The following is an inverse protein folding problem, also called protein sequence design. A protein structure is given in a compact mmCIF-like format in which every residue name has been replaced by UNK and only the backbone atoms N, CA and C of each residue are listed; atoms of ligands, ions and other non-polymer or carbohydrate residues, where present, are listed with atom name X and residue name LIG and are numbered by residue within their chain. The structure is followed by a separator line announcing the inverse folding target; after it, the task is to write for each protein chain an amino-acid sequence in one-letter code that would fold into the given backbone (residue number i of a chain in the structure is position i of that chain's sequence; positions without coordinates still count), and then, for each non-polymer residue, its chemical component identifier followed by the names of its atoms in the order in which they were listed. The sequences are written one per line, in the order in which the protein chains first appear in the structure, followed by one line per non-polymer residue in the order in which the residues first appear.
data_IF_952181768538
#
_entry.id   IF_952181768538
#
_cell.length_a   1.000
_cell.length_b   1.000
_cell.length_c   1.000
_cell.angle_alpha   90.00
_cell.angle_beta   90.00
_cell.angle_gamma   90.00
#
_symmetry.space_group_name_H-M   'P 1'
#
loop_
_entity.id
_entity.type
_entity.pdbx_description
1 polymer ?
#
# COMPACT_ATOMS: atom_id res chain seq x y z
N UNK A 1 0.34 -6.71 -2.86
CA UNK A 1 1.04 -6.40 -4.09
C UNK A 1 2.27 -7.25 -4.86
N UNK A 2 3.15 -7.98 -3.73
CA UNK A 2 4.23 -9.21 -3.99
C UNK A 2 3.61 -10.63 -4.86
N UNK A 3 2.57 -10.36 -4.03
CA UNK A 3 1.16 -12.08 -4.19
C UNK A 3 1.24 -11.97 -5.86
N UNK A 4 0.21 -10.58 -6.12
CA UNK A 4 -0.02 -10.17 -7.24
C UNK A 4 1.26 -10.29 -8.56
N UNK A 5 2.32 -9.74 -8.40
CA UNK A 5 3.13 -9.12 -8.72
C UNK A 5 3.22 -11.15 -9.52
N UNK A 6 3.57 -12.03 -8.56
CA UNK A 6 4.20 -13.52 -8.42
C UNK A 6 3.05 -14.03 -9.50
N UNK A 7 1.90 -14.02 -9.02
CA UNK A 7 1.06 -14.77 -9.55
C UNK A 7 0.87 -14.47 -11.11
N UNK A 8 0.60 -12.73 -11.55
CA UNK A 8 0.47 -12.51 -13.21
C UNK A 8 1.62 -12.87 -13.77
N UNK A 9 3.13 -12.60 -12.91
CA UNK A 9 4.48 -13.21 -13.97
C UNK A 9 4.16 -14.61 -14.04
N UNK A 10 3.81 -15.72 -13.17
CA UNK A 10 3.79 -16.72 -13.28
C UNK A 10 2.31 -17.35 -14.50
N UNK A 11 1.93 -16.65 -14.49
CA UNK A 11 0.61 -16.60 -15.63
C UNK A 11 1.52 -16.72 -17.10
N UNK A 12 1.66 -15.24 -16.88
CA UNK A 12 2.58 -14.98 -18.64
C UNK A 12 3.25 -16.27 -18.86
N UNK A 13 4.36 -16.54 -18.09
CA UNK A 13 6.02 -17.67 -18.34
C UNK A 13 4.90 -18.89 -18.82
N UNK A 14 3.89 -19.11 -17.35
CA UNK A 14 3.31 -20.53 -18.06
C UNK A 14 2.20 -20.72 -19.63
N UNK A 15 1.69 -19.09 -19.65
CA UNK A 15 1.26 -18.95 -21.26
C UNK A 15 2.08 -19.24 -21.90
N UNK A 16 3.30 -18.62 -21.79
CA UNK A 16 4.04 -18.67 -23.20
C UNK A 16 4.95 -19.84 -23.23
N UNK A 17 5.00 -20.95 -22.14
CA UNK A 17 5.89 -22.15 -22.21
C UNK A 17 3.96 -23.20 -23.09
N UNK A 18 3.22 -22.93 -22.74
CA UNK A 18 1.67 -23.28 -23.37
C UNK A 18 1.99 -22.83 -24.45
N UNK A 19 1.79 -21.73 -25.09
CA UNK A 19 2.24 -21.68 -26.58
C UNK A 19 3.13 -22.48 -27.61
N UNK A 20 4.14 -23.28 -26.95
CA UNK A 20 5.80 -23.21 -27.50
C UNK A 20 5.65 -25.28 -27.36
N UNK A 21 4.46 -25.35 -26.38
CA UNK A 21 4.27 -27.12 -25.96
C UNK A 21 3.42 -27.74 -27.43
N UNK A 22 3.72 -28.77 -27.58
CA UNK A 22 2.62 -29.81 -28.27
C UNK A 22 2.21 -30.84 -27.66
N UNK A 23 2.87 -31.35 -26.27
CA UNK A 23 2.65 -32.28 -25.71
C UNK A 23 0.83 -32.01 -25.00
N UNK A 24 0.31 -32.68 -24.96
CA UNK A 24 -1.79 -32.48 -24.36
C UNK A 24 -0.99 -32.73 -22.70
N UNK A 25 -0.47 -33.40 -22.44
CA UNK A 25 -0.37 -33.40 -20.90
C UNK A 25 0.59 -32.25 -20.07
N UNK A 26 1.63 -31.76 -20.54
CA UNK A 26 2.11 -31.02 -20.58
C UNK A 26 1.24 -29.67 -20.41
N UNK A 27 0.41 -29.01 -21.70
CA UNK A 27 -0.23 -27.98 -21.71
C UNK A 27 -1.50 -28.24 -20.87
N UNK A 28 -1.88 -29.10 -20.32
CA UNK A 28 -2.86 -29.62 -19.39
C UNK A 28 -2.40 -29.25 -18.32
N UNK A 29 -1.00 -29.30 -17.45
CA UNK A 29 -0.01 -28.80 -16.52
C UNK A 29 -0.26 -27.64 -16.28
N UNK A 30 0.10 -27.04 -17.99
CA UNK A 30 0.03 -25.22 -17.64
C UNK A 30 -1.15 -25.08 -17.70
N UNK A 31 -2.14 -24.93 -17.94
CA UNK A 31 -3.14 -24.72 -17.61
C UNK A 31 -4.07 -24.42 -16.31
N UNK A 32 -3.95 -25.82 -15.58
CA UNK A 32 -4.01 -25.98 -13.95
C UNK A 32 -3.28 -25.32 -12.86
N UNK A 33 -1.92 -24.94 -13.67
CA UNK A 33 -0.84 -24.30 -12.78
C UNK A 33 -1.65 -22.47 -12.90
N UNK A 34 -1.93 -22.35 -14.61
CA UNK A 34 -2.35 -20.84 -14.94
C UNK A 34 -3.79 -20.41 -14.33
N UNK A 35 -4.60 -21.35 -14.16
CA UNK A 35 -6.18 -21.33 -13.32
C UNK A 35 -5.76 -20.95 -11.25
N UNK A 36 -4.50 -21.61 -11.30
CA UNK A 36 -4.04 -21.35 -9.76
C UNK A 36 -3.53 -20.01 -10.01
N UNK A 37 -2.56 -19.35 -10.70
CA UNK A 37 -2.50 -18.33 -10.37
C UNK A 37 -3.07 -17.41 -10.76
N UNK A 38 -3.95 -17.03 -11.84
CA UNK A 38 -4.93 -16.52 -12.40
C UNK A 38 -6.29 -16.08 -11.01
N UNK A 39 -6.15 -17.15 -10.31
CA UNK A 39 -7.16 -17.38 -9.28
C UNK A 39 -6.92 -16.40 -7.92
N UNK A 40 -5.42 -16.70 -8.40
CA UNK A 40 -4.45 -15.59 -6.61
C UNK A 40 -4.53 -14.44 -6.90
N UNK A 41 -4.31 -13.90 -8.28
CA UNK A 41 -4.37 -12.56 -8.42
C UNK A 41 -5.80 -12.18 -8.76
N UNK A 42 -6.90 -12.56 -8.98
CA UNK A 42 -8.08 -12.29 -8.18
C UNK A 42 -8.68 -12.34 -7.08
N UNK A 43 -7.90 -13.22 -6.06
CA UNK A 43 -9.20 -13.47 -5.11
C UNK A 43 -7.89 -12.69 -3.97
N UNK A 44 -6.61 -11.51 -4.66
CA UNK A 44 -5.98 -10.58 -3.56
C UNK A 44 -6.99 -9.67 -3.14
N UNK A 45 -8.22 -8.95 -3.96
CA UNK A 45 -8.95 -8.38 -3.59
C UNK A 45 -8.37 -6.51 -2.98
N UNK A 46 -7.44 -6.71 -3.61
CA UNK A 46 -7.22 -5.01 -3.57
C UNK A 46 -7.05 -4.21 -5.10
N UNK A 47 -8.02 -3.90 -5.36
CA UNK A 47 -7.90 -3.19 -7.01
C UNK A 47 -7.23 -2.37 -7.24
N UNK A 48 -6.66 -1.09 -5.90
CA UNK A 48 -5.57 -0.39 -5.86
C UNK A 48 -4.49 -0.95 -6.91
N UNK A 49 -4.06 -2.01 -6.99
CA UNK A 49 -2.91 -2.40 -7.19
C UNK A 49 -2.95 -3.39 -8.18
N UNK A 50 -3.96 -4.18 -8.31
CA UNK A 50 -4.53 -5.29 -9.21
C UNK A 50 -4.96 -4.21 -10.64
N UNK A 51 -5.63 -3.74 -10.81
CA UNK A 51 -5.83 -2.83 -11.88
C UNK A 51 -4.34 -2.20 -12.50
N UNK A 52 -3.61 -1.11 -12.14
CA UNK A 52 -2.89 -0.98 -12.95
C UNK A 52 -1.83 -2.18 -13.32
N UNK A 53 -1.72 -2.65 -12.16
CA UNK A 53 -1.04 -4.53 -12.48
C UNK A 53 -1.12 -5.02 -14.28
N UNK A 54 -2.58 -5.21 -13.89
CA UNK A 54 -3.49 -5.88 -15.11
C UNK A 54 -2.99 -5.11 -16.07
N UNK A 55 -2.72 -4.04 -16.53
CA UNK A 55 -2.08 -2.99 -17.45
C UNK A 55 -1.08 -3.71 -18.53
N UNK A 56 -0.25 -4.04 -17.37
CA UNK A 56 1.19 -4.22 -17.90
C UNK A 56 1.27 -6.00 -17.86
N UNK A 57 0.31 -7.09 -17.26
CA UNK A 57 0.16 -8.22 -17.49
C UNK A 57 -0.71 -8.66 -18.76
N UNK A 58 -1.71 -7.38 -19.37
CA UNK A 58 -2.07 -7.41 -20.53
C UNK A 58 -1.17 -7.31 -21.89
N UNK A 59 -0.67 -6.21 -21.33
CA UNK A 59 0.37 -6.25 -22.44
C UNK A 59 1.37 -6.97 -22.90
N UNK A 60 2.14 -7.41 -21.78
CA UNK A 60 3.24 -8.70 -21.61
C UNK A 60 2.32 -10.06 -22.17
N UNK A 61 1.14 -10.04 -22.12
CA UNK A 61 -0.09 -11.26 -22.89
C UNK A 61 -0.01 -11.09 -24.24
N UNK A 62 -0.48 -9.76 -24.47
CA UNK A 62 -0.54 -9.31 -25.85
C UNK A 62 0.81 -9.47 -26.82
N UNK A 63 1.96 -9.17 -26.06
CA UNK A 63 3.52 -9.31 -26.82
C UNK A 63 3.71 -10.93 -27.16
N UNK A 64 3.75 -11.61 -25.62
CA UNK A 64 3.62 -13.42 -25.71
C UNK A 64 2.66 -13.71 -27.34
N UNK A 65 1.38 -13.29 -27.33
CA UNK A 65 0.09 -13.53 -28.32
C UNK A 65 1.32 -13.28 -29.68
N UNK A 66 1.56 -12.50 -29.41
CA UNK A 66 2.28 -11.70 -31.26
C UNK A 66 3.65 -12.33 -31.59
N UNK A 67 4.52 -12.72 -30.22
CA UNK A 67 5.86 -13.81 -30.79
C UNK A 67 5.67 -14.74 -31.24
N UNK A 68 4.33 -15.68 -30.82
CA UNK A 68 4.10 -16.73 -30.75
C UNK A 68 3.06 -17.28 -32.27
N UNK A 69 2.39 -16.16 -32.39
CA UNK A 69 1.21 -16.49 -33.24
C UNK A 69 1.40 -17.25 -34.45
N UNK A 70 2.74 -17.03 -35.18
CA UNK A 70 3.47 -17.48 -36.23
C UNK A 70 4.07 -18.84 -35.97
N UNK A 71 3.90 -19.69 -34.80
CA UNK A 71 4.46 -20.24 -34.45
C UNK A 71 3.93 -22.02 -33.54
N UNK A 72 2.72 -21.40 -33.08
CA UNK A 72 1.80 -21.61 -32.25
C UNK A 72 0.41 -22.34 -33.51
N UNK A 73 0.29 -23.86 -33.18
CA UNK A 73 0.07 -24.20 -33.97
C UNK A 73 -1.86 -24.96 -33.10
N UNK A 74 -2.63 -24.55 -33.67
CA UNK A 74 -3.87 -24.26 -32.62
C UNK A 74 -4.46 -25.63 -33.19
N UNK A 75 -4.91 -26.41 -32.20
CA UNK A 75 -5.57 -27.74 -32.22
C UNK A 75 -7.15 -27.36 -31.46
N UNK A 76 -7.93 -27.03 -32.10
CA UNK A 76 -9.21 -26.51 -32.17
C UNK A 76 -9.78 -27.68 -30.79
N UNK A 77 -9.75 -28.68 -30.72
CA UNK A 77 -10.50 -30.00 -29.96
C UNK A 77 -9.91 -29.42 -28.28
N UNK A 78 -8.76 -29.66 -28.68
CA UNK A 78 -7.83 -29.59 -27.51
C UNK A 78 -7.33 -28.27 -26.52
N UNK A 79 -7.16 -27.54 -27.83
CA UNK A 79 -6.74 -25.94 -26.72
C UNK A 79 -8.07 -25.28 -26.45
N UNK A 80 -9.18 -25.83 -27.28
CA UNK A 80 -10.61 -24.75 -26.43
C UNK A 80 -10.96 -25.38 -25.55
N UNK A 81 -11.26 -26.95 -25.44
CA UNK A 81 -11.07 -27.64 -24.24
C UNK A 81 -10.45 -27.62 -22.87
N UNK A 82 -9.18 -27.22 -23.09
CA UNK A 82 -7.78 -26.47 -22.03
C UNK A 82 -8.15 -25.07 -21.73
N UNK A 83 -8.68 -24.11 -22.52
CA UNK A 83 -9.35 -22.90 -22.47
C UNK A 83 -10.44 -22.91 -21.54
N UNK A 84 -11.39 -23.76 -22.26
CA UNK A 84 -12.30 -23.86 -21.18
C UNK A 84 -12.67 -24.01 -19.83
N UNK A 85 -11.72 -25.27 -19.46
CA UNK A 85 -11.37 -25.62 -18.60
C UNK A 85 -10.56 -24.70 -17.24
N UNK A 86 -9.84 -23.64 -18.29
CA UNK A 86 -8.85 -22.64 -17.28
C UNK A 86 -9.87 -21.64 -16.60
N UNK A 87 -11.12 -21.23 -17.60
CA UNK A 87 -12.52 -20.56 -17.07
C UNK A 87 -13.10 -21.19 -16.76
N UNK A 88 -13.17 -22.39 -16.12
CA UNK A 88 -13.92 -23.14 -15.33
C UNK A 88 -13.46 -23.73 -14.05
N UNK A 89 -11.90 -23.14 -13.81
CA UNK A 89 -11.36 -23.48 -12.45
C UNK A 89 -11.21 -22.06 -12.12
N UNK A 90 -11.13 -21.26 -13.01
CA UNK A 90 -11.18 -19.61 -12.36
C UNK A 90 -11.94 -19.02 -11.48
N UNK A 91 -13.55 -19.73 -12.41
CA UNK A 91 -14.71 -19.50 -12.36
C UNK A 91 -15.50 -19.91 -10.44
N UNK A 92 -14.65 -21.25 -10.83
CA UNK A 92 -15.15 -22.12 -9.89
C UNK A 92 -14.33 -21.78 -8.28
N UNK A 93 -12.72 -21.78 -8.62
CA UNK A 93 -12.36 -20.68 -7.37
C UNK A 93 -12.65 -19.79 -6.52
N UNK A 94 -13.19 -18.95 -7.64
CA UNK A 94 -13.69 -17.84 -7.29
C UNK A 94 -14.70 -17.79 -6.59
N UNK A 95 -15.89 -18.24 -7.01
CA UNK A 95 -17.31 -18.78 -6.06
C UNK A 95 -17.28 -19.17 -5.12
N UNK A 96 -16.43 -20.37 -5.07
CA UNK A 96 -16.11 -21.18 -3.59
C UNK A 96 -15.76 -19.71 -2.50
N UNK A 97 -14.73 -19.25 -2.78
CA UNK A 97 -14.15 -18.25 -1.69
C UNK A 97 -15.31 -17.07 -1.35
N UNK A 98 -15.72 -16.41 -2.41
CA UNK A 98 -16.56 -15.59 -2.66
C UNK A 98 -17.99 -15.68 -2.05
N UNK A 99 -18.87 -16.73 -2.17
CA UNK A 99 -20.00 -17.47 -2.09
C UNK A 99 -19.67 -16.96 -0.41
N UNK A 100 -19.08 -17.31 0.61
CA UNK A 100 -18.55 -17.31 1.86
C UNK A 100 -18.13 -15.83 2.02
N UNK A 101 -17.86 -15.24 1.34
CA UNK A 101 -17.30 -13.79 1.70
C UNK A 101 -17.98 -12.45 1.67
N UNK A 102 -19.00 -13.29 0.94
CA UNK A 102 -20.14 -11.78 0.15
C UNK A 102 -20.59 -11.36 1.29
N UNK A 103 -21.19 -11.83 1.99
CA UNK A 103 -21.98 -10.42 3.33
C UNK A 103 -20.58 -9.28 3.40
N UNK A 104 -19.61 -9.96 3.74
CA UNK A 104 -18.49 -8.90 3.95
C UNK A 104 -18.32 -7.56 3.05
N UNK A 105 -17.87 -8.91 1.80
CA UNK A 105 -17.71 -7.96 0.30
C UNK A 105 -18.43 -6.78 0.23
N UNK A 106 -20.01 -7.18 0.17
CA UNK A 106 -21.27 -6.47 0.26
C UNK A 106 -21.21 -5.34 1.68
N UNK A 107 -21.65 -5.51 2.64
CA UNK A 107 -20.93 -4.69 3.45
C UNK A 107 -19.73 -3.55 3.34
N UNK A 108 -18.45 -3.92 2.46
CA UNK A 108 -17.69 -2.58 2.63
C UNK A 108 -18.18 -2.23 1.24
N UNK A 109 -18.63 -2.51 -0.05
CA UNK A 109 -18.97 -2.25 -1.08
C UNK A 109 -20.03 -0.74 -0.77
N UNK A 110 -20.41 -1.03 0.28
CA UNK A 110 -21.66 -0.32 0.87
C UNK A 110 -20.91 1.23 1.71
N UNK A 111 -20.13 1.12 2.28
CA UNK A 111 -19.27 1.59 3.02
C UNK A 111 -19.34 3.06 2.15
N UNK A 112 -18.95 4.29 2.81
CA UNK A 112 -18.79 5.57 2.23
C UNK A 112 -17.27 5.26 1.69
N UNK A 113 -16.14 4.46 2.66
CA UNK A 113 -14.90 4.08 2.97
C UNK A 113 -14.54 3.20 2.92
N UNK A 114 -13.58 2.15 2.09
CA UNK A 114 -13.44 2.18 1.06
C UNK A 114 -14.37 1.84 -0.42
N UNK A 115 -15.52 1.60 0.40
CA UNK A 115 -16.42 1.19 -1.09
C UNK A 115 -16.93 2.55 -1.64
N UNK A 116 -17.30 2.66 -1.89
CA UNK A 116 -17.71 4.34 -2.58
C UNK A 116 -16.31 5.27 -2.87
N UNK A 117 -15.05 4.99 -2.58
CA UNK A 117 -14.19 5.95 -2.66
C UNK A 117 -13.64 5.61 -4.11
N UNK A 118 -13.99 7.01 -5.24
CA UNK A 118 -13.43 7.19 -6.54
C UNK A 118 -11.94 8.05 -6.65
N UNK A 119 -11.33 7.04 -7.18
CA UNK A 119 -9.79 8.58 -7.56
C UNK A 119 -10.37 9.11 -9.21
N UNK A 120 -9.61 10.29 -9.18
CA UNK A 120 -9.45 10.86 -10.53
C UNK A 120 -7.99 11.23 -10.98
N UNK A 121 -7.24 10.54 -9.61
CA UNK A 121 -5.95 10.86 -10.49
C UNK A 121 -5.45 12.27 -10.15
N UNK A 122 -3.92 12.37 -10.60
CA UNK A 122 -3.62 14.34 -10.40
C UNK A 122 -2.96 14.13 -8.92
N UNK A 123 -2.04 15.34 -9.28
CA UNK A 123 -1.48 16.29 -7.83
C UNK A 123 -0.44 15.20 -7.49
N UNK A 124 0.18 14.32 -7.77
CA UNK A 124 1.39 13.85 -7.35
C UNK A 124 2.41 13.52 -8.18
N UNK A 125 2.79 14.35 -9.78
CA UNK A 125 4.09 14.20 -10.53
C UNK A 125 4.70 14.50 -9.53
N UNK A 126 4.85 15.29 -8.67
CA UNK A 126 6.20 15.50 -7.35
C UNK A 126 6.91 14.40 -7.26
N UNK A 127 5.94 13.66 -6.76
CA UNK A 127 6.16 12.24 -5.82
C UNK A 127 7.21 11.24 -6.72
N UNK A 128 6.61 11.36 -8.17
CA UNK A 128 7.30 10.55 -8.94
C UNK A 128 9.06 10.48 -8.66
N UNK A 129 9.67 11.63 -8.08
CA UNK A 129 11.09 11.70 -8.13
C UNK A 129 11.11 11.26 -6.32
N UNK A 130 10.13 11.28 -5.48
CA UNK A 130 10.55 10.88 -3.99
C UNK A 130 11.86 9.77 -3.99
N UNK A 131 12.07 8.53 -5.22
CA UNK A 131 12.60 7.42 -5.29
C UNK A 131 14.13 7.83 -5.16
N UNK A 132 14.73 9.47 -5.11
CA UNK A 132 16.02 9.37 -5.30
C UNK A 132 16.39 9.36 -3.40
N UNK A 133 15.47 9.44 -2.77
CA UNK A 133 15.50 9.05 -1.31
C UNK A 133 15.54 8.22 -0.33
N UNK A 134 14.60 6.86 -1.33
CA UNK A 134 14.18 5.96 -0.72
C UNK A 134 15.04 5.17 0.12
N UNK A 135 16.48 5.36 -0.07
CA UNK A 135 17.69 4.84 0.79
C UNK A 135 17.67 5.19 2.03
N UNK A 136 16.60 5.68 2.31
CA UNK A 136 16.90 6.90 3.46
C UNK A 136 15.62 6.77 4.82
N UNK A 137 14.47 6.10 4.10
CA UNK A 137 13.23 5.21 4.60
C UNK A 137 13.21 4.83 6.11
N UNK A 138 14.16 3.39 5.95
CA UNK A 138 14.26 2.27 6.96
C UNK A 138 15.02 3.28 8.03
N UNK A 139 15.59 4.31 7.95
CA UNK A 139 16.57 5.15 9.08
C UNK A 139 14.98 6.49 9.92
N UNK A 140 14.16 6.97 9.09
CA UNK A 140 13.88 8.08 9.47
C UNK A 140 12.56 7.81 9.59
N UNK A 141 12.04 6.38 10.16
CA UNK A 141 10.64 6.36 10.70
C UNK A 141 9.81 6.96 9.96
N UNK A 142 9.88 7.20 8.69
CA UNK A 142 8.92 7.75 8.11
C UNK A 142 7.45 6.93 7.81
N UNK A 143 6.39 7.13 8.06
CA UNK A 143 4.87 6.20 8.34
C UNK A 143 4.63 6.93 7.01
N UNK A 144 4.97 7.07 6.01
CA UNK A 144 4.15 7.87 5.04
C UNK A 144 3.67 6.80 3.49
N UNK A 145 2.14 6.86 3.01
CA UNK A 145 2.30 6.36 1.68
C UNK A 145 2.94 6.50 1.14
N UNK A 146 3.61 7.60 0.56
CA UNK A 146 4.37 8.17 -0.64
C UNK A 146 5.80 7.47 -0.41
N UNK A 147 5.91 7.34 0.65
CA UNK A 147 7.54 6.94 1.29
C UNK A 147 7.83 5.22 0.98
N UNK A 148 6.46 4.61 1.25
CA UNK A 148 5.85 3.09 1.42
C UNK A 148 6.16 2.91 -0.19
N UNK A 149 5.26 3.38 -1.17
CA UNK A 149 4.55 2.71 -2.36
C UNK A 149 6.07 3.66 -3.68
N UNK A 150 7.49 4.55 -3.22
CA UNK A 150 8.33 4.51 -4.26
C UNK A 150 9.13 3.02 -4.35
N UNK A 151 9.28 3.29 -5.84
CA UNK A 151 10.11 2.38 -6.20
C UNK A 151 11.51 3.03 -7.04
N UNK A 152 12.72 2.57 -6.66
CA UNK A 152 14.06 3.59 -7.42
C UNK A 152 14.15 3.02 -8.86
N UNK A 153 13.73 3.87 -9.85
CA UNK A 153 12.89 3.65 -11.19
C UNK A 153 13.65 4.36 -12.18
N UNK A 154 14.52 5.14 -11.62
CA UNK A 154 15.16 6.29 -12.48
C UNK A 154 14.56 7.20 -13.46
N UNK A 155 13.47 7.29 -13.01
CA UNK A 155 12.58 8.67 -13.93
C UNK A 155 13.30 10.20 -13.73
N UNK A 156 13.09 11.01 -15.25
CA UNK A 156 12.84 10.43 -16.25
C UNK A 156 13.50 9.59 -17.72
N UNK A 157 14.86 9.09 -16.57
CA UNK A 157 16.24 9.06 -17.65
C UNK A 157 15.68 7.75 -18.45
N UNK A 158 14.68 6.68 -17.75
CA UNK A 158 14.16 5.31 -18.31
C UNK A 158 13.49 5.70 -19.80
N UNK A 159 12.89 7.05 -19.43
CA UNK A 159 11.63 6.98 -20.55
C UNK A 159 12.18 7.19 -21.74
N UNK A 160 13.49 8.60 -21.49
CA UNK A 160 13.95 9.22 -22.48
C UNK A 160 15.20 7.84 -23.14
N UNK A 161 15.60 6.88 -22.72
CA UNK A 161 16.36 5.88 -23.07
C UNK A 161 16.00 5.19 -23.84
N UNK A 162 14.21 4.51 -23.60
CA UNK A 162 13.28 3.79 -23.94
C UNK A 162 12.93 4.70 -25.66
N UNK A 163 12.70 6.02 -25.53
CA UNK A 163 11.97 6.42 -26.46
C UNK A 163 13.24 6.37 -27.71
N UNK A 164 14.74 6.66 -27.08
CA UNK A 164 15.64 6.54 -28.24
C UNK A 164 15.90 5.61 -28.40
N UNK A 165 15.83 4.12 -28.20
CA UNK A 165 15.91 2.98 -28.24
C UNK A 165 14.35 2.49 -29.46
N UNK A 166 13.28 2.88 -29.18
CA UNK A 166 11.84 2.26 -30.13
C UNK A 166 11.97 3.20 -31.15
N UNK A 167 12.73 5.03 -31.20
CA UNK A 167 13.27 5.26 -32.59
C UNK A 167 14.57 4.14 -33.45
N UNK A 168 14.96 3.41 -32.86
CA UNK A 168 16.06 3.01 -33.26
C UNK A 168 15.88 1.70 -34.20
N UNK A 169 15.20 0.78 -33.00
CA UNK A 169 14.86 -0.65 -32.55
C UNK A 169 13.64 -1.33 -33.27
N UNK A 170 12.22 -0.07 -33.10
CA UNK A 170 11.48 -0.26 -33.18
C UNK A 170 10.75 -1.67 -32.39
N UNK A 171 11.01 -1.75 -31.71
CA UNK A 171 10.93 -2.98 -30.37
C UNK A 171 9.11 -2.65 -30.03
N UNK A 172 8.52 -3.70 -31.04
CA UNK A 172 6.93 -3.84 -30.02
C UNK A 172 6.87 -3.43 -28.72
N UNK A 173 7.61 -4.27 -27.93
CA UNK A 173 7.43 -4.90 -26.64
C UNK A 173 7.35 -3.00 -25.78
N UNK A 174 8.67 -2.69 -26.36
CA UNK A 174 9.14 -1.38 -25.18
C UNK A 174 7.95 -0.24 -25.89
N UNK A 175 7.38 -0.45 -27.00
CA UNK A 175 6.82 0.74 -27.58
C UNK A 175 5.36 0.39 -26.85
N UNK A 176 4.52 -1.09 -26.83
CA UNK A 176 3.35 -1.52 -25.70
C UNK A 176 3.60 -0.59 -23.90
N UNK A 177 4.78 -0.86 -23.77
CA UNK A 177 5.04 -1.02 -22.59
C UNK A 177 4.90 0.74 -22.50
N UNK A 178 5.65 1.55 -23.11
CA UNK A 178 6.01 3.10 -22.87
C UNK A 178 4.20 4.14 -23.24
N UNK A 179 3.74 2.70 -23.95
CA UNK A 179 2.29 3.72 -24.12
C UNK A 179 1.54 3.46 -22.74
N UNK A 180 1.53 2.49 -21.92
CA UNK A 180 0.87 2.25 -20.07
C UNK A 180 2.19 3.28 -19.34
N UNK A 181 2.83 3.35 -20.17
CA UNK A 181 3.55 4.42 -19.05
C UNK A 181 3.43 6.19 -19.08
N UNK A 182 3.00 6.16 -20.28
CA UNK A 182 2.28 7.67 -20.53
C UNK A 182 0.94 7.60 -19.66
N UNK A 183 0.27 6.72 -19.68
CA UNK A 183 -1.15 6.72 -19.58
C UNK A 183 -1.14 6.69 -18.08
N UNK A 184 0.01 6.23 -17.29
CA UNK A 184 0.14 6.29 -15.56
C UNK A 184 0.64 7.17 -15.68
N UNK A 185 1.59 8.24 -16.27
CA UNK A 185 2.45 9.32 -16.07
C UNK A 185 0.67 10.24 -16.05
N UNK A 186 0.69 10.59 -17.29
CA UNK A 186 -1.14 11.34 -17.27
C UNK A 186 -2.10 11.38 -16.05
N UNK A 187 -2.18 10.00 -15.66
CA UNK A 187 -2.97 10.31 -14.45
C UNK A 187 -2.55 10.38 -13.20
N UNK A 188 -0.92 10.30 -13.16
CA UNK A 188 -0.57 10.67 -12.05
C UNK A 188 -0.23 12.10 -11.56
N UNK A 189 -0.32 12.79 -13.16
CA UNK A 189 0.00 14.14 -12.78
C UNK A 189 -1.39 15.02 -12.88
N UNK A 190 -2.36 14.41 -13.61
CA UNK A 190 -3.33 15.68 -13.55
C UNK A 190 -5.02 14.54 -13.55
N UNK A 191 -5.79 15.28 -12.86
CA UNK A 191 -7.00 14.75 -12.97
C UNK A 191 -7.41 14.45 -14.20
N UNK A 192 -8.27 13.29 -14.63
CA UNK A 192 -9.08 12.80 -15.47
C UNK A 192 -10.37 12.66 -14.92
N UNK A 193 -11.28 12.92 -16.48
CA UNK A 193 -12.79 12.82 -16.34
C UNK A 193 -13.32 11.87 -16.00
N UNK A 194 -14.34 11.65 -14.73
CA UNK A 194 -15.12 11.08 -13.49
C UNK A 194 -15.20 9.80 -14.81
N UNK A 195 -15.81 9.46 -16.20
CA UNK A 195 -16.47 8.81 -16.65
C UNK A 195 -15.22 7.78 -17.32
N UNK A 196 -14.05 8.56 -17.35
CA UNK A 196 -12.79 8.14 -18.12
C UNK A 196 -11.71 7.27 -16.94
N UNK A 197 -12.23 7.67 -15.71
CA UNK A 197 -11.44 7.15 -14.76
C UNK A 197 -12.44 5.83 -14.29
N UNK A 198 -13.61 5.72 -14.96
CA UNK A 198 -14.37 4.62 -14.35
C UNK A 198 -14.08 3.68 -15.41
N UNK A 199 -14.55 4.19 -16.73
CA UNK A 199 -14.17 3.02 -17.82
C UNK A 199 -12.25 2.26 -18.23
N UNK A 200 -11.44 3.12 -17.64
CA UNK A 200 -10.41 3.12 -17.47
C UNK A 200 -9.98 1.80 -16.31
N UNK A 201 -11.31 1.34 -14.97
CA UNK A 201 -10.79 1.53 -13.68
C UNK A 201 -9.54 2.01 -12.72
N UNK A 202 -9.35 3.14 -13.72
CA UNK A 202 -8.46 3.63 -12.38
C UNK A 202 -8.92 4.07 -11.39
N UNK A 203 -10.30 4.68 -11.21
CA UNK A 203 -11.28 5.51 -9.91
C UNK A 203 -10.81 4.26 -9.22
N UNK A 204 -10.51 3.26 -9.36
CA UNK A 204 -9.81 2.30 -7.87
C UNK A 204 -8.91 2.46 -7.72
N UNK A 205 -7.88 3.27 -8.10
CA UNK A 205 -6.19 3.43 -7.79
C UNK A 205 -6.43 5.13 -7.53
N UNK A 206 -5.58 5.24 -6.41
CA UNK A 206 -5.00 6.37 -6.24
C UNK A 206 -3.72 6.84 -6.26
N UNK A 207 -3.54 7.98 -7.06
CA UNK A 207 -2.13 8.50 -7.39
C UNK A 207 -0.94 7.59 -6.58
N UNK A 208 -0.71 7.93 -4.99
CA UNK A 208 0.19 7.20 -4.15
C UNK A 208 0.50 5.58 -4.81
N UNK A 209 -1.17 4.84 -4.92
CA UNK A 209 -0.53 3.91 -5.07
C UNK A 209 -0.14 3.31 -6.61
N UNK A 210 -0.63 3.99 -7.42
CA UNK A 210 -0.18 4.23 -8.65
C UNK A 210 1.48 4.30 -8.78
N UNK A 211 1.95 4.80 -8.00
CA UNK A 211 3.49 5.42 -7.90
C UNK A 211 4.35 3.70 -7.88
N UNK A 212 4.14 2.85 -7.30
CA UNK A 212 5.12 1.59 -6.42
C UNK A 212 4.62 1.03 -8.23
N UNK A 213 3.01 0.97 -8.69
CA UNK A 213 3.27 -0.13 -10.07
C UNK A 213 4.20 0.96 -11.46
N UNK A 214 3.92 2.16 -11.32
CA UNK A 214 4.70 3.07 -12.02
C UNK A 214 6.13 2.36 -12.51
N UNK A 215 6.89 2.33 -10.60
CA UNK A 215 8.38 2.47 -10.51
C UNK A 215 8.49 1.08 -11.41
N UNK A 216 8.05 -0.17 -10.90
CA UNK A 216 7.47 -1.54 -11.69
C UNK A 216 7.77 -1.58 -13.27
N UNK A 217 6.92 -0.84 -13.60
CA UNK A 217 7.19 -0.66 -14.97
C UNK A 217 8.53 0.07 -15.37
N UNK A 218 8.75 1.08 -14.93
CA UNK A 218 10.09 1.38 -15.42
C UNK A 218 10.81 0.69 -15.32
N UNK A 219 11.17 0.02 -13.71
CA UNK A 219 12.59 -1.14 -13.95
C UNK A 219 11.88 -2.33 -15.59
N UNK A 220 10.52 -2.92 -15.99
CA UNK A 220 10.53 -3.29 -16.44
C UNK A 220 10.92 -2.72 -18.28
N UNK A 221 10.79 -1.85 -18.47
CA UNK A 221 11.35 -0.77 -19.47
C UNK A 221 12.71 -0.60 -19.36
N UNK A 222 13.55 -0.30 -18.19
CA UNK A 222 15.09 -0.44 -18.11
C UNK A 222 15.63 -1.41 -18.88
N UNK A 223 14.87 -2.86 -18.00
CA UNK A 223 15.76 -4.36 -18.33
C UNK A 223 15.35 -4.48 -20.09
N UNK A 224 13.84 -4.28 -20.35
CA UNK A 224 14.02 -4.58 -22.02
C UNK A 224 14.69 -3.34 -22.56
N UNK A 225 14.95 -1.95 -22.29
CA UNK A 225 16.34 -1.33 -23.18
C UNK A 225 17.69 -2.07 -23.24
N UNK A 226 17.76 -2.28 -21.57
CA UNK A 226 19.26 -2.66 -21.70
C UNK A 226 19.37 -4.10 -22.43
N UNK A 227 18.01 -4.77 -22.80
CA UNK A 227 18.65 -6.11 -23.44
C UNK A 227 18.48 -5.52 -24.94
N UNK A 228 18.29 -5.12 -25.34
CA UNK A 228 17.82 -5.00 -26.87
C UNK A 228 18.80 -3.58 -27.27
N UNK A 229 18.81 -2.94 -26.37
CA UNK A 229 20.40 -1.91 -26.98
C UNK A 229 21.21 -2.35 -26.75
N UNK A 230 22.72 -2.65 -28.34
CA UNK A 230 24.11 -3.39 -27.51
C UNK A 230 25.18 -2.09 -27.66
N UNK A 231 24.50 -1.65 -28.20
CA UNK A 231 25.84 0.00 -27.79
C UNK A 231 25.46 0.94 -26.57
N UNK A 232 27.14 1.58 -26.09
CA UNK A 232 26.79 2.42 -25.16
C UNK A 232 25.85 3.51 -25.49
N UNK A 233 25.24 4.36 -25.23
CA UNK A 233 24.32 5.53 -24.87
C UNK A 233 25.39 6.84 -25.26
N UNK A 234 26.82 7.30 -24.37
CA UNK A 234 27.51 8.16 -24.50
C UNK A 234 28.95 7.73 -24.45
N UNK A 235 29.79 8.67 -24.41
CA UNK A 235 30.67 9.02 -24.11
C UNK A 235 31.57 8.74 -22.69
N UNK A 236 32.88 8.53 -22.30
CA UNK A 236 33.27 8.06 -21.30
C UNK A 236 32.55 9.38 -20.12
N UNK A 237 33.54 10.74 -21.12
CA UNK A 237 33.10 12.05 -20.34
C UNK A 237 31.67 12.27 -20.38
N UNK A 238 31.05 12.18 -21.49
CA UNK A 238 29.71 12.44 -21.97
C UNK A 238 28.68 11.56 -20.89
N UNK A 239 29.05 10.42 -20.58
CA UNK A 239 28.15 9.76 -19.46
C UNK A 239 28.54 10.21 -17.94
N UNK A 240 29.82 10.64 -17.66
CA UNK A 240 30.27 11.07 -16.29
C UNK A 240 29.40 12.29 -16.20
N UNK A 241 29.56 13.43 -17.28
CA UNK A 241 28.66 14.98 -16.90
C UNK A 241 27.13 14.70 -16.86
N UNK A 242 26.71 13.59 -17.87
CA UNK A 242 25.21 13.54 -17.99
C UNK A 242 24.97 13.07 -16.83
N UNK A 243 25.16 12.11 -16.62
CA UNK A 243 24.85 11.72 -15.13
C UNK A 243 25.11 12.54 -13.20
N UNK A 244 26.39 13.32 -13.50
CA UNK A 244 26.15 14.17 -12.22
C UNK A 244 24.98 15.21 -12.54
N UNK A 245 25.19 16.04 -13.32
CA UNK A 245 24.08 16.70 -14.26
C UNK A 245 22.76 16.54 -13.23
N UNK A 246 22.21 15.25 -13.95
CA UNK A 246 21.14 14.59 -13.80
C UNK A 246 20.61 14.28 -12.37
N UNK A 247 21.65 13.87 -11.76
CA UNK A 247 22.14 12.93 -10.40
C UNK A 247 21.57 14.32 -9.24
N UNK A 248 22.26 15.09 -9.45
CA UNK A 248 21.78 16.90 -9.00
C UNK A 248 20.63 16.86 -9.13
N UNK A 249 20.11 17.23 -10.33
CA UNK A 249 18.48 17.63 -11.04
C UNK A 249 17.44 16.98 -10.04
N UNK A 250 17.59 15.83 -10.26
CA UNK A 250 16.65 14.82 -9.66
C UNK A 250 16.31 15.27 -8.61
N UNK A 251 17.81 14.94 -7.44
CA UNK A 251 17.54 14.71 -6.18
C UNK A 251 17.12 16.56 -5.63
N UNK A 252 17.66 17.41 -6.26
CA UNK A 252 17.08 18.90 -6.17
C UNK A 252 15.40 18.79 -6.56
N UNK A 253 14.87 17.92 -6.97
CA UNK A 253 13.66 18.59 -7.26
C UNK A 253 12.79 17.38 -5.82
N UNK A 254 13.26 16.43 -5.79
CA UNK A 254 12.77 15.86 -4.62
C UNK A 254 12.91 16.30 -3.21
N UNK A 255 13.89 16.95 -2.74
CA UNK A 255 14.13 17.76 -1.95
C UNK A 255 13.52 18.54 -1.32
N UNK A 256 12.75 19.20 -1.97
CA UNK A 256 11.33 20.18 -1.51
C UNK A 256 10.43 19.37 -0.82
N UNK A 257 9.82 18.23 -1.16
CA UNK A 257 8.78 17.68 -0.74
C UNK A 257 9.19 16.69 0.44
N UNK A 258 10.68 15.83 0.37
CA UNK A 258 10.99 15.00 1.25
C UNK A 258 11.77 15.70 2.95
N UNK A 259 11.83 17.19 2.67
CA UNK A 259 12.88 17.32 3.54
C UNK A 259 12.11 17.84 4.80
N UNK A 260 10.56 18.34 5.06
CA UNK A 260 10.11 18.75 6.22
C UNK A 260 9.83 17.31 6.53
N UNK A 261 9.60 16.01 5.91
CA UNK A 261 9.08 14.58 6.62
C UNK A 261 10.79 14.24 7.31
N UNK A 262 11.89 14.25 6.72
CA UNK A 262 13.09 13.89 7.20
C UNK A 262 13.91 14.84 8.25
N UNK A 263 13.49 16.27 8.53
CA UNK A 263 13.25 17.09 9.66
C UNK A 263 12.62 17.11 10.80
N UNK A 264 11.39 16.67 10.50
CA UNK A 264 10.49 16.39 11.20
C UNK A 264 10.78 14.76 12.38
N UNK A 265 11.28 13.68 11.85
CA UNK A 265 11.71 12.40 12.08
C UNK A 265 12.79 12.21 12.81
N UNK A 266 13.87 13.01 12.56
CA UNK A 266 15.33 12.98 13.21
C UNK A 266 15.30 14.20 14.35
N UNK A 267 15.03 13.79 15.18
CA UNK A 267 14.88 14.25 16.65
C UNK A 267 16.21 14.69 17.16
N UNK A 268 16.34 15.45 17.41
CA UNK A 268 17.79 16.10 19.03
C UNK A 268 19.04 16.19 18.25
N UNK A 269 19.33 16.32 16.94
CA UNK A 269 21.08 16.42 16.10
C UNK A 269 20.69 17.50 14.92
N UNK A 270 21.09 18.30 14.88
CA UNK A 270 21.62 19.33 14.05
C UNK A 270 20.82 18.51 12.83
N UNK A 271 19.60 18.53 12.31
CA UNK A 271 19.08 18.31 11.47
C UNK A 271 19.14 18.22 10.11
N UNK A 272 19.79 20.00 10.01
CA UNK A 272 20.35 20.45 9.08
C UNK A 272 21.62 19.94 8.09
N UNK A 273 22.08 19.48 9.19
CA UNK A 273 23.84 18.54 8.58
C UNK A 273 23.31 16.87 8.52
N UNK A 274 22.48 16.77 9.09
CA UNK A 274 22.11 15.14 8.45
C UNK A 274 21.63 15.56 6.89
N UNK A 275 20.39 15.74 7.07
CA UNK A 275 19.79 16.02 5.46
C UNK A 275 21.19 16.36 4.46
N UNK A 276 22.08 17.38 4.91
CA UNK A 276 22.87 17.50 4.05
C UNK A 276 23.44 16.65 3.83
N UNK A 277 23.87 15.66 4.15
CA UNK A 277 24.57 14.17 3.63
C UNK A 277 23.49 13.27 3.28
N UNK A 278 22.58 12.85 3.68
CA UNK A 278 21.80 12.57 2.67
C UNK A 278 21.48 12.90 1.35
N UNK A 279 21.09 14.07 1.14
CA UNK A 279 21.71 14.37 -0.33
C UNK A 279 22.73 14.39 -0.74
N UNK A 280 24.14 14.34 -0.41
CA UNK A 280 24.81 14.36 -0.96
C UNK A 280 24.81 12.42 -1.65
N UNK A 281 24.53 11.68 -0.29
CA UNK A 281 24.71 10.44 -0.99
C UNK A 281 23.38 10.09 -1.69
N UNK A 282 22.85 10.73 -1.62
CA UNK A 282 21.51 10.66 -2.91
C UNK A 282 21.77 11.11 -4.40
N UNK A 283 22.28 11.80 -4.36
CA UNK A 283 23.60 12.03 -5.32
C UNK A 283 24.65 11.26 -5.41
N UNK A 284 25.30 10.88 -4.93
CA UNK A 284 26.28 10.19 -4.83
C UNK A 284 26.00 8.21 -5.46
N UNK A 285 24.90 8.20 -5.28
CA UNK A 285 24.01 6.71 -5.33
C UNK A 285 23.64 6.69 -6.52
N UNK A 286 22.68 8.07 -6.49
CA UNK A 286 22.26 8.01 -8.51
C UNK A 286 23.30 8.30 -9.27
N UNK A 287 24.13 9.19 -9.30
CA UNK A 287 25.21 9.40 -9.86
C UNK A 287 26.17 7.84 -10.73
N UNK A 288 26.25 6.90 -9.85
CA UNK A 288 27.01 6.06 -10.05
C UNK A 288 25.72 4.79 -10.73
N UNK A 289 24.46 4.67 -10.45
CA UNK A 289 23.46 3.85 -11.41
C UNK A 289 23.41 4.74 -12.71
N UNK A 290 23.19 5.93 -12.71
CA UNK A 290 23.15 6.56 -13.95
C UNK A 290 24.07 6.34 -14.84
N UNK A 291 25.18 6.71 -14.36
CA UNK A 291 26.72 6.27 -14.77
C UNK A 291 26.59 5.39 -15.97
N UNK A 292 26.66 3.80 -14.60
CA UNK A 292 26.56 2.64 -15.23
C UNK A 292 25.72 2.09 -16.45
N UNK A 293 24.10 2.80 -16.21
CA UNK A 293 23.24 2.67 -17.19
C UNK A 293 23.90 3.37 -18.72
N UNK A 294 24.31 4.41 -18.65
CA UNK A 294 24.76 5.60 -19.86
C UNK A 294 25.81 4.32 -20.46
N UNK A 295 26.88 3.69 -19.75
CA UNK A 295 27.64 2.63 -20.00
C UNK A 295 27.84 2.09 -20.28
N UNK A 296 26.47 1.17 -20.25
CA UNK A 296 25.77 -0.35 -20.68
C UNK A 296 27.04 -0.76 -19.19
N UNK A 297 27.34 -0.80 -18.47
CA UNK A 297 28.41 -1.25 -17.72
C UNK A 297 27.37 -2.25 -16.67
N UNK A 298 26.93 -3.67 -17.27
CA UNK A 298 25.86 -4.28 -16.65
C UNK A 298 26.13 -4.87 -15.11
N UNK A 299 27.46 -5.52 -15.17
CA UNK A 299 27.97 -5.34 -13.73
C UNK A 299 28.21 -4.40 -12.72
N UNK A 300 28.39 -3.26 -13.23
CA UNK A 300 28.07 -2.11 -12.45
C UNK A 300 26.72 -1.34 -12.11
N UNK A 301 25.70 -1.70 -13.19
CA UNK A 301 24.59 -1.59 -12.40
C UNK A 301 23.99 -2.65 -11.70
N UNK A 302 24.48 -4.06 -11.64
CA UNK A 302 23.91 -5.09 -11.22
C UNK A 302 24.86 -4.76 -9.71
N UNK A 303 26.21 -4.24 -9.17
CA UNK A 303 26.35 -4.08 -8.15
C UNK A 303 26.19 -2.70 -7.36
N UNK A 304 25.48 -1.94 -7.83
CA UNK A 304 25.11 -0.66 -7.69
C UNK A 304 23.62 -0.84 -7.23
N UNK A 305 22.48 -1.62 -7.88
CA UNK A 305 21.26 -2.50 -7.83
C UNK A 305 21.36 -2.78 -5.99
N UNK A 306 22.58 -3.75 -6.45
CA UNK A 306 22.51 -4.19 -5.15
C UNK A 306 23.02 -3.71 -3.85
N UNK A 307 23.90 -2.55 -4.11
CA UNK A 307 24.05 -1.60 -2.94
C UNK A 307 22.61 -1.11 -2.55
N UNK A 308 21.80 -0.18 -3.67
CA UNK A 308 21.04 0.31 -3.63
C UNK A 308 19.99 -0.56 -2.50
N UNK A 309 19.37 -1.32 -3.07
CA UNK A 309 18.59 -2.50 -2.14
C UNK A 309 19.35 -3.04 -1.15
N UNK A 310 20.41 -3.11 -0.48
CA UNK A 310 20.96 -3.65 0.94
C UNK A 310 20.92 -2.17 1.29
N UNK A 311 20.89 -1.08 1.14
CA UNK A 311 20.43 -0.11 1.92
C UNK A 311 19.11 0.58 2.64
N UNK A 312 18.54 0.31 1.14
CA UNK A 312 16.81 0.42 1.40
C UNK A 312 16.56 -0.81 2.77
N UNK A 313 16.65 -2.23 2.65
CA UNK A 313 17.08 -2.92 2.90
C UNK A 313 17.23 -3.71 4.15
N UNK A 314 18.71 -3.17 4.74
CA UNK A 314 19.58 -3.83 5.74
C UNK A 314 18.78 -3.20 7.20
N UNK A 315 18.19 -2.28 7.33
CA UNK A 315 17.79 -1.85 9.03
C UNK A 315 15.72 -2.35 8.78
N UNK A 316 15.20 -2.81 7.95
CA UNK A 316 13.95 -3.66 7.89
C UNK A 316 14.47 -4.98 8.48
N UNK A 317 14.17 -4.92 9.71
CA UNK A 317 14.09 -6.66 9.84
C UNK A 317 12.71 -7.18 9.80
N UNK A 318 12.95 -7.81 8.46
CA UNK A 318 11.81 -8.74 7.75
C UNK A 318 11.68 -9.83 8.98
N UNK A 319 12.19 -10.33 9.77
CA UNK A 319 11.97 -11.61 11.12
C UNK A 319 12.76 -11.02 12.61
N UNK A 320 11.79 -10.61 13.00
CA UNK A 320 11.57 -10.59 14.88
C UNK A 320 11.29 -11.49 14.93
N UNK A 321 12.54 -11.85 16.50
CA UNK A 321 12.08 -13.07 17.03
C UNK A 321 11.72 -12.67 18.00
N UNK A 322 10.20 -13.29 18.76
CA UNK A 322 9.83 -13.24 19.80
C UNK A 322 8.67 -11.79 19.54
N UNK A 323 7.70 -12.56 19.98
CA UNK A 323 6.47 -11.26 20.12
C UNK A 323 6.63 -10.85 21.26
N UNK A 324 7.60 -10.82 22.40
CA UNK A 324 7.23 -10.70 23.77
C UNK A 324 7.60 -9.58 23.96
N UNK A 325 7.89 -8.45 23.63
CA UNK A 325 8.34 -7.12 23.63
C UNK A 325 6.47 -6.44 23.71
N UNK A 326 5.77 -6.73 22.71
CA UNK A 326 4.66 -6.65 22.69
C UNK A 326 3.67 -7.27 23.35
N UNK A 327 3.82 -8.71 23.57
CA UNK A 327 2.46 -9.18 24.12
C UNK A 327 2.65 -9.51 25.47
N UNK A 328 4.12 -9.24 26.25
CA UNK A 328 4.41 -9.17 27.25
C UNK A 328 4.68 -8.09 28.06
N UNK A 329 4.68 -6.65 26.83
CA UNK A 329 4.33 -5.65 27.72
C UNK A 329 3.45 -5.35 29.28
N UNK A 330 4.15 -4.89 30.17
CA UNK A 330 3.44 -4.34 31.29
C UNK A 330 1.94 -4.02 31.23
N UNK A 331 1.42 -3.05 30.45
CA UNK A 331 0.24 -2.52 30.10
C UNK A 331 -0.78 -3.92 29.53
N UNK A 332 -0.21 -4.91 28.48
CA UNK A 332 -0.97 -5.85 28.03
C UNK A 332 -0.98 -6.69 29.29
N UNK A 333 0.00 -7.36 30.09
CA UNK A 333 -0.45 -8.25 30.72
C UNK A 333 -1.13 -7.51 32.23
N UNK A 334 -1.40 -6.35 32.22
CA UNK A 334 -2.11 -5.53 33.34
C UNK A 334 -3.31 -5.28 33.00
N UNK A 335 -3.83 -5.53 31.53
CA UNK A 335 -5.07 -5.64 30.74
C UNK A 335 -5.14 -7.03 30.61
N UNK A 336 -4.94 -8.24 30.47
CA UNK A 336 -5.23 -9.38 30.18
C UNK A 336 -5.79 -10.29 31.66
N UNK A 337 -4.81 -9.39 32.71
CA UNK A 337 -4.99 -9.93 34.17
C UNK A 337 -6.20 -9.15 34.58
N UNK A 338 -6.80 -7.88 34.16
CA UNK A 338 -8.54 -7.73 34.63
C UNK A 338 -8.95 -8.46 33.57
N UNK A 339 -9.07 -8.38 32.49
CA UNK A 339 -9.97 -9.15 31.37
C UNK A 339 -10.52 -10.69 31.70
N UNK A 340 -9.42 -11.25 32.38
CA UNK A 340 -9.24 -12.62 32.39
C UNK A 340 -10.03 -12.78 34.04
N UNK A 341 -9.92 -11.90 35.09
CA UNK A 341 -10.81 -12.03 35.97
C UNK A 341 -12.43 -11.28 35.94
N UNK A 342 -12.69 -10.12 34.99
CA UNK A 342 -13.72 -9.79 35.05
C UNK A 342 -13.59 -8.92 33.73
N UNK A 343 -14.37 -9.92 32.20
CA UNK A 343 -14.41 -9.44 31.50
C UNK A 343 -15.55 -8.40 31.10
N UNK A 344 -15.14 -7.27 30.12
CA UNK A 344 -15.98 -6.22 29.80
C UNK A 344 -15.77 -6.02 28.42
N UNK A 345 -16.18 -4.56 28.06
CA UNK A 345 -15.79 -3.76 26.67
C UNK A 345 -15.15 -3.13 27.46
N UNK A 346 -13.84 -2.51 26.33
CA UNK A 346 -13.14 -1.56 26.63
C UNK A 346 -13.51 -0.20 25.47
N UNK A 347 -12.90 0.99 25.42
CA UNK A 347 -12.70 1.89 25.07
C UNK A 347 -10.94 2.56 25.14
N UNK A 348 -10.23 2.92 24.29
CA UNK A 348 -9.37 3.73 24.12
C UNK A 348 -10.00 5.27 23.94
N UNK A 349 -9.54 6.29 25.11
CA UNK A 349 -9.72 7.13 24.92
C UNK A 349 -8.40 8.72 25.42
N UNK A 350 -8.90 9.79 24.71
CA UNK A 350 -7.80 10.91 25.37
C UNK A 350 -6.86 11.41 24.12
N UNK A 351 -5.43 11.69 24.42
CA UNK A 351 -4.43 11.89 23.79
C UNK A 351 -3.84 11.40 22.78
N UNK A 352 -4.05 9.40 23.50
CA UNK A 352 -3.10 8.22 22.92
C UNK A 352 -3.53 8.58 21.43
N UNK A 353 -2.60 7.98 20.70
CA UNK A 353 -2.19 8.02 19.20
C UNK A 353 -3.48 6.62 19.04
N UNK A 354 -4.17 7.23 18.24
CA UNK A 354 -5.12 5.83 17.87
C UNK A 354 -4.41 4.75 17.42
N UNK A 355 -3.09 4.55 16.43
CA UNK A 355 -2.23 3.78 16.12
C UNK A 355 -1.07 4.20 16.98
N UNK A 356 -0.74 2.95 17.86
CA UNK A 356 -0.98 1.85 17.65
C UNK A 356 -2.07 1.09 19.42
N UNK A 357 -2.22 2.40 20.43
CA UNK A 357 -2.74 2.25 21.52
C UNK A 357 -4.63 1.48 21.24
N UNK A 358 -5.33 1.76 20.39
CA UNK A 358 -6.63 1.49 20.48
C UNK A 358 -6.58 -0.24 20.11
N UNK A 359 -5.53 -0.63 19.70
CA UNK A 359 -5.55 -2.62 19.47
C UNK A 359 -4.44 -2.89 20.53
N UNK A 360 -4.33 -2.41 22.04
CA UNK A 360 -3.58 -2.71 22.98
C UNK A 360 -4.05 -3.51 23.81
N UNK A 361 -5.93 -3.32 23.82
CA UNK A 361 -6.56 -3.90 24.89
C UNK A 361 -6.96 -5.38 24.23
N UNK A 362 -7.04 -5.59 22.49
CA UNK A 362 -6.85 -6.46 21.88
C UNK A 362 -5.61 -7.74 21.99
N UNK A 363 -4.82 -7.09 22.58
CA UNK A 363 -3.09 -8.14 22.72
C UNK A 363 -3.76 -8.84 24.44
N UNK A 364 -4.28 -8.17 24.89
CA UNK A 364 -4.77 -8.72 26.49
C UNK A 364 -5.89 -9.62 26.58
N UNK A 365 -6.16 -10.11 25.45
CA UNK A 365 -7.36 -10.71 25.17
C UNK A 365 -9.08 -10.24 25.74
N UNK A 366 -8.99 -8.57 25.72
CA UNK A 366 -9.61 -7.97 25.63
C UNK A 366 -10.36 -7.50 24.76
N UNK A 367 -12.36 -7.58 24.70
CA UNK A 367 -13.05 -6.54 23.45
C UNK A 367 -12.81 -5.22 23.22
N UNK A 368 -12.39 -4.83 22.62
CA UNK A 368 -12.14 -2.89 22.21
C UNK A 368 -13.00 -2.37 21.83
N UNK A 369 -14.06 -1.15 21.67
CA UNK A 369 -14.78 -0.93 20.63
C UNK A 369 -13.96 0.03 19.70
N UNK A 370 -13.56 0.23 19.82
CA UNK A 370 -12.82 1.79 19.24
C UNK A 370 -11.17 1.33 18.62
N UNK A 371 -11.32 -0.29 18.43
CA UNK A 371 -10.04 -0.48 17.50
C UNK A 371 -10.01 -0.66 16.16
N UNK A 372 -9.19 -0.80 14.97
CA UNK A 372 -9.35 -0.72 13.45
C UNK A 372 -10.73 -1.60 13.32
N UNK A 373 -11.55 -0.95 13.03
CA UNK A 373 -13.10 -1.27 12.28
C UNK A 373 -12.69 -1.79 10.92
N UNK A 374 -12.52 -2.62 10.37
CA UNK A 374 -12.45 -3.43 9.04
C UNK A 374 -13.52 -2.75 8.03
N UNK A 375 -14.63 -2.85 8.96
CA UNK A 375 -16.62 -2.32 8.47
C UNK A 375 -17.42 -2.05 9.48
N UNK A 376 -18.21 -0.86 9.23
CA UNK A 376 -19.05 -0.12 10.40
C UNK A 376 -19.66 -0.83 11.01
N UNK A 377 -19.58 -0.72 12.14
CA UNK A 377 -20.86 -1.39 13.30
C UNK A 377 -21.82 -0.14 13.01
N UNK A 378 -22.92 -0.21 11.99
CA UNK A 378 -23.68 0.55 11.96
C UNK A 378 -25.10 0.65 13.13
N UNK A 379 -25.40 -0.80 13.54
CA UNK A 379 -26.30 -0.99 14.28
C UNK A 379 -25.79 -0.23 15.59
N UNK A 380 -24.67 -0.53 16.09
CA UNK A 380 -24.14 0.39 17.22
C UNK A 380 -24.32 1.98 17.28
N UNK A 381 -23.55 2.61 16.29
CA UNK A 381 -23.56 3.86 16.11
C UNK A 381 -24.91 4.64 16.23
N UNK A 382 -25.79 4.04 15.19
CA UNK A 382 -27.12 4.59 15.65
C UNK A 382 -27.84 4.48 17.16
N UNK A 383 -27.69 3.91 18.02
CA UNK A 383 -27.71 3.87 19.53
C UNK A 383 -27.33 5.39 20.01
N UNK A 384 -26.27 5.90 19.48
CA UNK A 384 -25.66 7.31 19.97
C UNK A 384 -26.01 8.25 19.28
N UNK A 385 -26.41 8.43 17.77
CA UNK A 385 -26.15 8.88 16.26
C UNK A 385 -27.90 8.84 16.24
N UNK A 386 -28.83 9.86 17.14
CA UNK A 386 -30.31 9.19 17.19
C UNK A 386 -30.90 9.76 15.82
N UNK A 387 -30.50 10.90 15.04
CA UNK A 387 -30.92 11.79 14.22
C UNK A 387 -30.03 11.25 13.12
N UNK A 388 -29.55 10.38 13.36
CA UNK A 388 -28.23 9.84 11.84
C UNK A 388 -27.84 10.64 11.08
N UNK A 389 -27.40 11.82 11.63
CA UNK A 389 -26.82 13.07 10.68
C UNK A 389 -25.24 12.62 10.68
N UNK A 390 -24.84 11.85 11.48
CA UNK A 390 -23.53 11.33 11.27
C UNK A 390 -22.73 9.60 10.61
N UNK A 391 -23.99 9.48 9.93
CA UNK A 391 -24.06 8.31 9.08
C UNK A 391 -22.80 8.06 7.93
N UNK A 392 -22.61 9.31 7.12
CA UNK A 392 -21.24 9.62 6.11
C UNK A 392 -20.05 9.16 7.09
N UNK A 393 -19.69 9.89 7.91
CA UNK A 393 -18.53 9.86 8.99
C UNK A 393 -18.06 8.45 9.32
N UNK A 394 -19.06 7.80 10.07
CA UNK A 394 -19.02 6.27 10.63
C UNK A 394 -19.25 5.22 10.00
N UNK A 395 -19.81 5.28 8.67
CA UNK A 395 -20.28 4.17 7.44
C UNK A 395 -18.80 4.01 6.59
N UNK A 396 -17.86 3.89 7.66
CA UNK A 396 -16.70 3.37 6.74
C UNK A 396 -15.57 2.09 7.64
N UNK A 397 -14.44 1.95 6.66
CA UNK A 397 -13.20 1.44 7.56
C UNK A 397 -12.74 2.37 8.05
N UNK A 398 -12.67 2.28 9.35
CA UNK A 398 -12.04 3.39 10.10
C UNK A 398 -10.84 3.07 11.82
N UNK A 399 -9.72 3.92 11.59
CA UNK A 399 -9.47 3.70 13.06
C UNK A 399 -9.97 4.62 13.91
N UNK A 400 -11.08 4.29 15.04
CA UNK A 400 -11.89 5.01 16.02
C UNK A 400 -11.49 5.93 16.89
N UNK A 401 -10.81 7.06 17.29
CA UNK A 401 -10.43 7.60 18.30
C UNK A 401 -11.96 8.13 19.30
N UNK A 402 -11.80 8.01 20.31
CA UNK A 402 -12.62 8.53 21.31
C UNK A 402 -12.26 9.75 22.30
N UNK A 403 -12.67 10.73 22.49
CA UNK A 403 -12.92 11.68 23.54
C UNK A 403 -13.80 12.03 24.14
N UNK A 404 -13.75 11.57 25.80
CA UNK A 404 -15.55 11.33 26.71
C UNK A 404 -15.28 13.15 27.17
N UNK A 405 -16.67 13.50 26.84
CA UNK A 405 -16.94 14.95 27.35
C UNK A 405 -18.10 14.89 28.00
N UNK A 406 -18.54 15.82 28.61
CA UNK A 406 -19.55 15.88 29.64
C UNK A 406 -20.89 15.96 29.54
N UNK A 407 -21.75 15.63 30.19
CA UNK A 407 -23.29 14.92 30.00
C UNK A 407 -24.47 15.92 29.34
N UNK A 408 -24.01 16.98 29.50
CA UNK A 408 -24.62 18.16 28.65
C UNK A 408 -24.83 17.98 27.13
N UNK A 409 -23.83 17.42 26.86
CA UNK A 409 -23.86 17.50 24.93
C UNK A 409 -24.30 16.14 24.41
N UNK A 410 -24.36 16.35 23.00
CA UNK A 410 -24.92 15.43 22.31
C UNK A 410 -23.22 14.48 21.80
N UNK A 411 -23.63 13.21 21.65
CA UNK A 411 -22.29 12.49 20.67
C UNK A 411 -21.87 12.75 19.20
N UNK A 412 -21.19 13.47 19.03
CA UNK A 412 -20.73 13.79 18.21
C UNK A 412 -19.77 13.00 16.96
N UNK A 413 -19.63 13.03 15.77
CA UNK A 413 -18.85 12.39 14.69
C UNK A 413 -17.86 13.52 14.12
N UNK A 414 -16.50 13.59 14.06
CA UNK A 414 -15.88 14.36 13.22
C UNK A 414 -14.91 13.63 12.36
N UNK A 415 -14.92 13.86 11.45
CA UNK A 415 -13.80 13.37 10.02
C UNK A 415 -12.67 13.96 10.49
N UNK A 416 -11.49 13.13 10.70
CA UNK A 416 -10.42 13.31 10.63
C UNK A 416 -9.76 13.39 8.99
N UNK A 417 -9.30 12.08 8.69
CA UNK A 417 -9.16 11.26 7.32
C UNK A 417 -10.23 10.66 6.89
N UNK A 418 -10.19 10.35 5.74
CA UNK A 418 -10.81 9.50 4.83
C UNK A 418 -11.36 7.89 5.80
N UNK A 419 -9.73 7.28 6.59
CA UNK A 419 -10.32 6.06 7.07
C UNK A 419 -10.02 6.65 8.49
N UNK A 420 -10.49 7.61 9.47
CA UNK A 420 -10.17 7.89 10.90
C UNK A 420 -11.26 9.35 10.91
N UNK A 421 -11.87 8.62 12.13
CA UNK A 421 -12.82 9.76 12.72
C UNK A 421 -12.44 9.66 14.57
N UNK A 422 -12.71 10.47 15.00
CA UNK A 422 -13.13 10.86 16.27
C UNK A 422 -15.08 10.64 16.49
N UNK A 423 -15.42 10.25 18.06
CA UNK A 423 -15.99 10.01 18.40
C UNK A 423 -16.13 11.06 19.81
N UNK A 424 -16.65 12.21 19.89
CA UNK A 424 -16.80 12.94 20.99
C UNK A 424 -18.38 12.40 21.88
N UNK A 425 -17.73 11.59 22.55
CA UNK A 425 -18.47 10.73 23.39
C UNK A 425 -19.20 11.19 24.83
N UNK A 426 -20.41 11.64 25.22
CA UNK A 426 -20.92 12.01 26.53
C UNK A 426 -20.76 11.05 27.52
N UNK A 427 -20.36 10.81 28.77
CA UNK A 427 -20.17 10.10 29.38
C UNK A 427 -21.41 9.33 29.91
N UNK A 428 -22.81 10.11 29.88
CA UNK A 428 -24.16 8.93 29.85
C UNK A 428 -24.00 8.12 28.64
N UNK A 429 -23.67 7.94 27.65
CA UNK A 429 -23.77 6.89 26.54
C UNK A 429 -22.95 5.67 26.93
N UNK A 430 -22.22 6.12 27.64
CA UNK A 430 -20.85 4.88 28.54
C UNK A 430 -22.04 3.34 28.69
N UNK A 431 -22.63 3.91 29.16
CA UNK A 431 -23.81 2.93 29.97
C UNK A 431 -24.56 1.97 28.54
N UNK A 432 -24.99 2.89 27.44
CA UNK A 432 -25.86 2.27 26.44
C UNK A 432 -25.10 1.89 25.31
N UNK A 433 -23.64 1.62 25.71
CA UNK A 433 -22.77 1.50 25.10
C UNK A 433 -22.13 0.02 25.55
N UNK A 434 -21.91 -0.25 27.30
CA UNK A 434 -22.07 -0.90 27.27
C UNK A 434 -20.27 -0.89 28.19
N UNK A 435 -20.00 0.04 27.79
CA UNK A 435 -18.34 0.01 28.24
C UNK A 435 -18.25 0.00 29.45
N UNK A 436 -17.33 -1.02 29.74
CA UNK A 436 -17.18 -1.05 31.56
C UNK A 436 -15.80 -0.72 31.85
N UNK A 437 -14.63 -0.83 30.99
CA UNK A 437 -13.17 -0.13 30.72
C UNK A 437 -12.75 1.20 30.10
N UNK A 438 -12.09 1.49 30.77
CA UNK A 438 -11.54 3.13 29.81
C UNK A 438 -9.85 2.53 30.13
N UNK A 439 -9.15 2.78 28.88
CA UNK A 439 -7.48 2.81 28.61
C UNK A 439 -7.52 4.28 28.62
N UNK A 440 -6.53 5.70 29.18
CA UNK A 440 -6.43 6.77 28.95
C UNK A 440 -4.69 7.09 29.47
N UNK A 441 -4.77 8.55 28.97
CA UNK A 441 -3.25 9.18 29.34
C UNK A 441 -4.39 10.16 30.21
N UNK A 442 -5.31 10.47 30.79
CA UNK A 442 -5.67 11.65 31.28
C UNK A 442 -6.45 11.16 32.90
N UNK A 443 -6.50 11.99 33.75
CA UNK A 443 -7.61 11.68 34.57
C UNK A 443 -8.91 11.84 34.07
N UNK A 444 -9.51 10.75 34.54
CA UNK A 444 -10.96 10.88 34.36
C UNK A 444 -11.84 11.25 35.55
N UNK A 445 -11.44 11.26 37.01
CA UNK A 445 -12.41 11.60 38.23
C UNK A 445 -12.65 12.55 38.36
N UNK A 446 -12.41 13.90 37.63
CA UNK A 446 -12.91 14.80 37.34
C UNK A 446 -14.24 14.78 36.87
N UNK A 447 -14.44 13.60 35.90
CA UNK A 447 -15.54 13.42 35.00
C UNK A 447 -16.85 13.07 35.71
N UNK A 448 -16.27 12.21 36.80
CA UNK A 448 -17.53 11.78 37.97
C UNK A 448 -18.88 12.38 38.33
N UNK A 449 -19.78 12.28 38.06
CA UNK A 449 -20.95 13.13 38.81
C UNK A 449 -21.56 12.04 39.67
N UNK A 450 -21.45 11.30 40.13
CA UNK A 450 -22.06 10.70 41.07
C UNK A 450 -23.00 9.52 40.50
N UNK A 451 -23.23 9.79 38.79
CA UNK A 451 -24.31 8.86 38.36
C UNK A 451 -23.50 7.93 37.77
N UNK A 452 -22.52 8.05 37.35
CA UNK A 452 -21.25 7.77 36.48
C UNK A 452 -19.63 8.09 37.08
N UNK A 453 -19.49 6.88 37.83
CA UNK A 453 -18.07 7.17 38.56
C UNK A 453 -16.97 6.43 37.93
N UNK A 454 -16.24 6.96 37.92
CA UNK A 454 -14.41 6.27 37.37
C UNK A 454 -13.42 6.00 38.47
N UNK A 455 -13.39 4.80 38.75
CA UNK A 455 -12.30 4.42 39.39
C UNK A 455 -11.19 4.10 38.77
N UNK A 456 -9.94 4.27 38.97
CA UNK A 456 -9.03 3.74 38.40
C UNK A 456 -8.40 3.08 39.35
N UNK A 457 -8.32 1.88 38.34
CA UNK A 457 -7.66 0.20 39.17
C UNK A 457 -6.10 -0.28 38.46
N UNK A 458 -5.94 0.74 37.42
CA UNK A 458 -4.16 0.84 37.36
C UNK A 458 -3.54 1.88 36.62
N UNK A 459 -2.43 1.86 37.12
CA UNK A 459 -1.49 3.28 36.14
C UNK A 459 -0.65 2.40 35.66
N UNK A 460 0.26 2.17 34.07
CA UNK A 460 1.20 1.86 33.95
C UNK A 460 1.88 2.90 33.25
N UNK A 461 3.06 3.44 33.54
CA UNK A 461 3.83 4.07 32.60
C UNK A 461 2.95 5.63 32.89
N UNK A 462 2.14 5.94 33.07
CA UNK A 462 1.07 7.43 32.82
C UNK A 462 -0.25 6.73 32.17
N UNK A 463 -0.20 5.19 31.86
CA UNK A 463 -1.45 4.83 30.97
C UNK A 463 -2.15 4.40 31.85
N UNK A 464 -3.35 4.93 32.57
CA UNK A 464 -4.31 4.85 33.39
C UNK A 464 -5.46 3.63 32.95
N UNK A 465 -5.87 3.36 33.57
CA UNK A 465 -7.42 2.26 33.33
C UNK A 465 -8.18 2.19 34.42
N UNK A 466 -9.30 2.40 34.02
CA UNK A 466 -10.19 3.15 34.97
C UNK A 466 -11.42 2.17 34.82
N UNK A 467 -12.10 1.53 35.63
CA UNK A 467 -13.39 0.95 35.90
C UNK A 467 -14.66 1.91 35.98
N UNK A 468 -15.78 1.83 34.86
CA UNK A 468 -17.23 2.56 35.19
C UNK A 468 -17.70 1.88 35.89
N UNK A 469 -18.22 2.81 36.74
CA UNK A 469 -19.24 2.45 37.60
C UNK A 469 -20.73 3.25 37.11
N UNK A 470 -22.03 2.59 36.86
CA UNK A 470 -23.48 3.07 36.98
C UNK A 470 -24.16 2.72 38.13
#
# INVERSE_FOLDING_TARGET
MIEMIAAGSIFIVLFDKYLKENRPFLKLIYTVSMSWAGSVYILTFYPAWQVPLAYIFFVLLVYVIIENYKTFKFDYKLDLSLLSLLMVLIIASSYIVLSKAWPTVQTTMNTVYPGNRVSFGGGAFKWIFDYAYQIFYPITDIIDERAMDSVYDLFPVTQILAILAIIKTKDKLLSMLMMIDVLFLLYISFSIPKILARITLLSFTTPARLLSVFGILNLIILVRFLTISTRRCLSRTGSFITAFLLSIGIVFISKGEIREYLLTTIGGVDQQTYFRLFTLVAIFVLFCILYFVFRRNLNGILVTGICISFLAGVLANPVRVGSDVVTKSPLVERIKSINSSDPGLWIVEGGLPALPYNNVPLLGGASVLNSTNAYPNIKLWKKIDKENDDSNVYNRYAHISFNLIDTNSEAKFKLNSPDSYTVSLPITELKTLKIKYIMTDRNLEDLSNGIINFKQIADVNGIKIYTVQY
#
